data_IF_455716693332
#
_entry.id   IF_455716693332
#
_cell.length_a   1.000
_cell.length_b   1.000
_cell.length_c   1.000
_cell.angle_alpha   90.00
_cell.angle_beta   90.00
_cell.angle_gamma   90.00
#
_symmetry.space_group_name_H-M   'P 1'
#
loop_
_entity.id
_entity.type
_entity.pdbx_description
1 polymer ?
#
# COMPACT_ATOMS: atom_id res chain seq x y z
N UNK A 1 -11.16 -1.77 25.27
CA UNK A 1 -10.40 -2.53 25.97
C UNK A 1 -9.40 -3.20 25.21
N UNK A 2 -9.37 -4.04 24.34
CA UNK A 2 -8.48 -4.90 23.63
C UNK A 2 -6.92 -4.34 23.63
N UNK A 3 -7.37 -2.61 22.90
CA UNK A 3 -6.01 -2.01 22.43
C UNK A 3 -5.32 -1.91 23.63
N UNK A 4 -5.74 -1.40 24.80
CA UNK A 4 -5.20 -0.81 26.19
C UNK A 4 -4.15 -2.32 26.73
N UNK A 5 -5.01 -3.29 26.86
CA UNK A 5 -4.89 -4.50 26.88
C UNK A 5 -3.46 -5.24 26.02
N UNK A 6 -3.56 -4.98 24.72
CA UNK A 6 -2.48 -5.06 23.48
C UNK A 6 -0.98 -4.22 24.16
N UNK A 7 -1.32 -2.28 24.50
CA UNK A 7 -0.44 -1.71 24.59
C UNK A 7 0.51 -2.12 25.55
N UNK A 8 -0.57 -2.57 27.25
CA UNK A 8 0.06 -3.17 28.56
C UNK A 8 0.95 -4.43 27.79
N UNK A 9 0.53 -5.50 27.03
CA UNK A 9 1.46 -6.82 26.70
C UNK A 9 2.82 -6.31 25.79
N UNK A 10 2.95 -5.35 24.67
CA UNK A 10 4.00 -4.65 24.15
C UNK A 10 4.97 -3.75 25.30
N UNK A 11 4.44 -3.27 25.98
CA UNK A 11 5.37 -2.41 27.34
C UNK A 11 5.93 -3.28 27.76
N UNK A 12 5.49 -4.36 28.48
CA UNK A 12 5.71 -5.81 28.90
C UNK A 12 6.89 -6.21 27.91
N UNK A 13 6.84 -6.06 27.05
CA UNK A 13 7.74 -7.16 26.25
C UNK A 13 8.72 -6.35 26.21
N UNK A 14 8.91 -4.80 25.72
CA UNK A 14 9.42 -3.89 25.77
C UNK A 14 10.57 -3.79 26.93
N UNK A 15 10.00 -3.65 28.21
CA UNK A 15 11.18 -4.05 29.65
C UNK A 15 12.11 -5.20 29.39
N UNK A 16 11.02 -6.34 28.80
CA UNK A 16 12.06 -8.23 29.23
C UNK A 16 13.33 -8.17 28.22
N UNK A 17 12.38 -7.40 26.69
CA UNK A 17 14.05 -7.09 26.04
C UNK A 17 14.83 -6.12 26.06
N UNK A 18 14.36 -4.99 26.78
CA UNK A 18 15.10 -3.56 26.79
C UNK A 18 14.94 -3.49 25.86
N UNK A 19 13.97 -3.21 24.99
CA UNK A 19 13.70 -2.02 23.39
C UNK A 19 12.05 -1.43 23.90
N UNK A 20 12.37 -0.19 23.49
CA UNK A 20 11.40 0.87 23.04
C UNK A 20 10.53 0.40 21.98
N UNK A 21 9.65 0.87 22.12
CA UNK A 21 8.39 1.15 20.96
C UNK A 21 8.14 2.44 21.00
N UNK A 22 7.96 2.84 19.55
CA UNK A 22 7.21 4.59 19.24
C UNK A 22 6.82 4.46 18.53
N UNK A 23 5.02 5.00 19.02
CA UNK A 23 3.68 5.04 18.42
C UNK A 23 4.68 6.53 16.82
N UNK A 24 5.09 6.22 16.09
CA UNK A 24 5.40 7.38 14.50
C UNK A 24 5.37 6.64 13.82
N UNK A 25 5.22 7.31 12.95
CA UNK A 25 4.75 6.58 11.32
C UNK A 25 6.07 7.11 10.58
N UNK A 26 7.42 7.55 10.70
CA UNK A 26 8.17 6.92 10.15
C UNK A 26 9.29 7.42 10.65
N UNK A 27 10.67 6.03 10.31
CA UNK A 27 11.85 6.62 11.06
C UNK A 27 12.59 7.78 11.24
N UNK A 28 12.50 8.44 12.15
CA UNK A 28 12.63 9.62 12.23
C UNK A 28 14.58 9.67 12.19
N UNK A 29 15.56 8.68 12.50
CA UNK A 29 17.02 9.31 12.31
C UNK A 29 17.40 8.27 11.25
N UNK A 30 17.18 6.84 11.13
CA UNK A 30 17.59 6.39 10.09
C UNK A 30 16.81 6.54 8.46
N UNK A 31 17.70 7.46 7.38
CA UNK A 31 17.34 6.87 5.90
C UNK A 31 17.18 6.19 5.12
N UNK A 32 16.55 5.60 4.07
CA UNK A 32 16.78 4.36 3.71
C UNK A 32 18.18 3.74 3.02
N UNK A 33 18.99 4.46 2.66
CA UNK A 33 20.15 3.74 2.26
C UNK A 33 21.00 3.29 3.06
N UNK A 34 20.74 3.81 5.14
CA UNK A 34 20.99 2.67 6.02
C UNK A 34 20.19 1.91 6.13
N UNK A 35 19.07 1.76 6.07
CA UNK A 35 17.79 0.63 6.64
C UNK A 35 17.92 -0.56 5.44
N UNK A 36 17.75 -1.89 5.62
CA UNK A 36 18.18 -3.04 4.88
C UNK A 36 16.69 -3.24 4.46
N UNK A 37 16.80 -3.74 3.22
CA UNK A 37 15.42 -4.31 2.78
C UNK A 37 14.95 -6.09 3.12
N UNK A 38 14.14 -6.43 3.32
CA UNK A 38 13.63 -7.74 3.62
C UNK A 38 14.14 -8.80 2.29
N UNK A 39 15.45 -9.54 2.74
CA UNK A 39 15.79 -10.41 1.62
C UNK A 39 15.05 -11.42 1.07
N UNK A 40 13.79 -10.86 -0.17
CA UNK A 40 13.08 -11.67 -0.28
C UNK A 40 12.81 -11.06 -2.11
N UNK A 41 12.91 -12.15 -2.78
CA UNK A 41 12.58 -11.63 -4.64
C UNK A 41 11.67 -10.58 -4.65
N UNK A 42 11.03 -10.72 -4.14
CA UNK A 42 9.79 -9.43 -4.69
C UNK A 42 10.02 -8.11 -4.16
N UNK A 43 10.70 -8.15 -2.90
CA UNK A 43 11.22 -6.44 -2.60
C UNK A 43 12.47 -6.13 -3.11
N UNK A 44 13.39 -7.20 -3.85
CA UNK A 44 13.92 -6.72 -4.98
C UNK A 44 13.52 -6.14 -6.36
N UNK A 45 12.49 -6.98 -6.31
CA UNK A 45 11.94 -6.67 -7.81
C UNK A 45 11.15 -5.12 -7.36
N UNK A 46 10.71 -4.74 -6.66
CA UNK A 46 9.68 -3.64 -6.05
C UNK A 46 11.22 -2.72 -5.61
N UNK A 47 12.11 -2.66 -5.31
CA UNK A 47 13.01 -1.65 -4.93
C UNK A 47 13.79 -1.14 -5.97
N UNK A 48 14.17 -2.34 -7.21
CA UNK A 48 14.53 -2.07 -8.66
C UNK A 48 13.81 -0.97 -9.71
N UNK A 49 12.53 -1.33 -9.60
CA UNK A 49 11.17 -0.96 -10.19
C UNK A 49 10.99 0.59 -9.76
N UNK A 50 9.97 0.36 -8.58
CA UNK A 50 9.37 1.40 -8.04
C UNK A 50 10.16 2.93 -7.74
N UNK A 51 11.24 3.13 -7.69
CA UNK A 51 12.30 4.56 -7.51
C UNK A 51 12.14 5.13 -9.06
N UNK A 52 12.14 4.05 -9.99
CA UNK A 52 12.13 4.60 -11.64
C UNK A 52 10.37 5.66 -11.68
N UNK A 53 9.46 5.16 -11.01
CA UNK A 53 8.36 5.84 -11.42
C UNK A 53 7.38 6.28 -9.85
N UNK A 54 8.40 6.37 -9.01
CA UNK A 54 8.08 7.57 -7.19
C UNK A 54 9.45 7.94 -6.68
N UNK A 55 9.82 8.99 -6.41
CA UNK A 55 11.05 9.04 -6.35
C UNK A 55 11.05 8.88 -4.43
N UNK A 56 9.81 8.56 -4.00
CA UNK A 56 9.77 8.42 -2.03
C UNK A 56 9.80 6.82 -2.17
N UNK A 57 9.42 5.64 -3.20
CA UNK A 57 9.63 4.72 -3.11
C UNK A 57 10.57 3.84 -1.99
N UNK A 58 11.71 4.34 -1.88
CA UNK A 58 12.80 3.25 -1.29
C UNK A 58 12.08 4.19 0.19
N UNK A 59 11.78 5.38 0.44
CA UNK A 59 11.09 5.83 1.74
C UNK A 59 10.48 5.03 2.48
N UNK A 60 9.03 4.88 1.38
CA UNK A 60 7.81 4.18 1.91
C UNK A 60 8.26 2.35 2.33
N UNK A 61 9.48 1.90 1.59
CA UNK A 61 9.60 0.77 1.30
C UNK A 61 10.49 0.31 3.00
N UNK A 62 11.06 1.48 3.46
CA UNK A 62 12.34 0.98 4.40
C UNK A 62 11.64 1.70 5.74
N UNK A 63 11.08 2.90 5.49
CA UNK A 63 11.14 3.95 6.71
C UNK A 63 10.02 3.88 7.68
N UNK A 64 9.14 3.63 6.40
CA UNK A 64 7.28 3.85 7.48
C UNK A 64 6.99 2.57 8.06
N UNK A 65 6.28 2.99 9.10
CA UNK A 65 5.17 2.11 9.44
C UNK A 65 3.20 2.79 9.71
N UNK A 66 2.78 2.36 9.85
CA UNK A 66 1.31 1.89 9.90
C UNK A 66 0.57 1.43 10.82
N UNK A 67 -0.80 2.00 11.18
CA UNK A 67 -1.78 1.52 11.21
C UNK A 67 -2.83 1.17 10.03
N UNK A 68 -3.52 0.49 10.36
CA UNK A 68 -4.73 -0.40 9.35
C UNK A 68 -6.25 -0.38 10.54
N UNK A 69 -7.33 0.20 10.26
CA UNK A 69 -8.47 -0.37 10.29
C UNK A 69 -9.12 -1.24 9.25
N UNK A 70 -9.94 -2.26 9.68
CA UNK A 70 -10.89 -3.30 8.84
C UNK A 70 -12.06 -3.15 9.00
N UNK A 71 -12.84 -3.20 7.73
CA UNK A 71 -14.14 -2.83 8.23
C UNK A 71 -15.23 -3.88 7.39
N UNK A 72 -15.53 -4.44 7.64
CA UNK A 72 -16.86 -5.91 7.25
C UNK A 72 -17.74 -5.08 6.42
N UNK A 73 -17.83 -5.84 5.57
CA UNK A 73 -19.55 -5.39 4.40
C UNK A 73 -20.20 -6.58 4.46
N UNK A 74 -21.56 -5.99 4.12
CA UNK A 74 -22.24 -7.30 3.79
C UNK A 74 -23.16 -7.69 2.92
N UNK A 75 -23.09 -6.55 1.63
CA UNK A 75 -23.25 -6.11 0.04
C UNK A 75 -22.35 -5.64 -0.57
N UNK A 76 -22.23 -5.65 -1.86
CA UNK A 76 -21.79 -4.87 -3.19
C UNK A 76 -21.63 -3.55 -2.64
N UNK A 77 -23.28 -3.14 -2.26
CA UNK A 77 -24.06 -1.97 -2.33
C UNK A 77 -23.31 -1.18 -0.89
N UNK A 78 -23.30 -1.66 0.03
CA UNK A 78 -22.53 -1.73 1.55
C UNK A 78 -21.11 -1.11 1.15
N UNK A 79 -20.60 -2.35 0.86
CA UNK A 79 -18.89 -2.15 0.29
C UNK A 79 -18.54 -0.73 -0.39
N UNK A 80 -18.99 -0.50 -1.21
CA UNK A 80 -19.10 0.96 -2.16
C UNK A 80 -19.28 1.77 -1.52
N UNK A 81 -20.66 1.96 -0.91
CA UNK A 81 -21.05 2.95 0.22
C UNK A 81 -19.74 3.08 1.00
N UNK A 82 -18.93 2.49 1.45
CA UNK A 82 -18.06 2.64 2.97
C UNK A 82 -16.95 2.57 1.87
N UNK A 83 -16.48 2.45 0.74
CA UNK A 83 -15.11 2.58 -0.12
C UNK A 83 -15.21 4.01 -0.50
N UNK A 84 -16.50 4.31 -0.47
CA UNK A 84 -16.47 6.31 -1.18
C UNK A 84 -16.21 6.88 0.26
N UNK A 85 -16.89 6.70 1.27
CA UNK A 85 -17.36 7.59 2.27
C UNK A 85 -15.62 7.19 3.00
N UNK A 86 -14.72 6.09 2.86
CA UNK A 86 -13.48 5.87 3.60
C UNK A 86 -12.56 6.83 2.63
N UNK A 87 -12.82 7.01 1.44
CA UNK A 87 -11.87 7.60 0.66
C UNK A 87 -11.54 9.46 0.85
N UNK A 88 -13.59 9.81 1.15
CA UNK A 88 -13.71 11.12 1.13
C UNK A 88 -12.94 11.04 2.65
N UNK A 89 -12.89 10.37 3.79
CA UNK A 89 -12.59 10.95 4.72
C UNK A 89 -11.22 10.66 5.06
N UNK A 90 -10.48 9.58 4.04
CA UNK A 90 -8.94 9.68 4.22
C UNK A 90 -8.09 10.72 4.43
N UNK A 91 -7.94 11.62 3.75
CA UNK A 91 -7.65 13.21 4.52
C UNK A 91 -7.37 13.66 5.26
N UNK A 92 -9.15 13.63 5.83
CA UNK A 92 -9.59 14.55 7.19
C UNK A 92 -8.40 12.60 8.15
N UNK A 93 -8.61 11.65 7.78
CA UNK A 93 -7.74 10.92 8.97
C UNK A 93 -6.45 11.28 8.71
N UNK A 94 -5.80 11.13 7.63
CA UNK A 94 -4.45 11.21 7.83
C UNK A 94 -4.10 12.62 8.24
N UNK A 95 -4.89 13.79 8.64
CA UNK A 95 -4.80 15.23 9.42
C UNK A 95 -4.65 14.98 10.87
N UNK A 96 -5.70 13.90 10.83
CA UNK A 96 -5.93 13.77 12.38
C UNK A 96 -5.04 12.91 12.83
N UNK A 97 -4.58 11.85 12.29
CA UNK A 97 -3.50 10.89 13.49
C UNK A 97 -2.13 10.96 12.42
N UNK A 98 -1.75 12.32 11.76
CA UNK A 98 -0.29 12.12 11.60
C UNK A 98 0.63 12.55 12.97
N UNK A 99 1.85 11.66 12.48
CA UNK A 99 2.53 11.17 13.18
C UNK A 99 4.15 11.12 12.47
N UNK A 100 4.63 12.03 11.65
CA UNK A 100 5.78 11.67 11.16
C UNK A 100 6.64 12.90 10.88
N UNK A 101 6.59 13.87 11.65
CA UNK A 101 6.90 15.56 11.15
C UNK A 101 8.81 15.56 11.16
N UNK A 102 9.31 14.41 11.71
CA UNK A 102 11.04 14.17 12.02
C UNK A 102 11.42 13.06 11.12
N UNK A 103 12.30 13.59 9.55
CA UNK A 103 13.17 12.62 9.24
C UNK A 103 14.10 12.96 9.36
N UNK A 104 15.53 11.85 9.05
CA UNK A 104 16.70 12.24 8.95
C UNK A 104 17.09 13.12 10.87
N UNK A 105 16.98 13.05 11.35
CA UNK A 105 16.93 13.34 12.69
C UNK A 105 16.42 15.91 12.41
N UNK A 106 15.71 15.78 11.54
CA UNK A 106 15.40 16.97 11.39
C UNK A 106 13.92 17.11 11.05
N UNK A 107 12.75 18.18 11.62
CA UNK A 107 11.84 19.16 11.44
C UNK A 107 11.25 18.75 9.28
N UNK A 108 10.67 18.00 9.29
CA UNK A 108 10.30 18.15 8.00
C UNK A 108 9.32 19.03 7.67
N UNK A 109 8.45 19.90 6.46
CA UNK A 109 7.54 20.68 6.77
C UNK A 109 6.31 20.17 6.50
N UNK A 110 6.01 18.86 6.96
CA UNK A 110 4.82 18.03 6.89
C UNK A 110 4.41 17.15 8.16
N UNK A 111 3.42 17.40 8.80
CA UNK A 111 3.02 16.74 10.04
C UNK A 111 2.75 15.60 9.71
N UNK A 112 2.60 15.09 8.54
CA UNK A 112 2.55 13.11 7.53
C UNK A 112 3.42 13.35 6.91
N UNK A 113 5.25 13.07 6.88
CA UNK A 113 6.14 12.77 5.70
C UNK A 113 6.17 11.20 5.38
N UNK A 114 5.04 10.33 6.21
CA UNK A 114 4.62 9.45 5.50
C UNK A 114 3.83 8.97 4.52
N UNK A 115 2.65 9.86 4.60
CA UNK A 115 1.58 10.48 3.99
C UNK A 115 1.86 11.07 2.31
N UNK A 116 3.33 11.66 2.49
CA UNK A 116 4.11 12.29 1.74
C UNK A 116 4.80 11.39 0.68
N UNK A 117 5.23 10.49 1.48
CA UNK A 117 6.26 9.12 0.90
C UNK A 117 5.20 8.04 0.37
N UNK A 118 4.01 7.64 0.38
CA UNK A 118 2.84 7.04 -0.40
C UNK A 118 2.57 8.01 -1.24
N UNK A 119 1.91 8.72 -1.31
CA UNK A 119 2.25 9.85 -2.50
C UNK A 119 3.14 9.91 -3.66
N UNK A 120 4.20 9.50 -3.48
CA UNK A 120 5.36 9.58 -4.30
C UNK A 120 5.88 8.63 -4.84
N UNK A 121 5.17 7.23 -4.03
CA UNK A 121 5.90 5.61 -4.23
C UNK A 121 5.61 5.55 -5.65
N UNK A 122 4.27 5.71 -6.15
CA UNK A 122 4.01 5.58 -7.15
C UNK A 122 2.65 5.93 -8.07
N UNK A 123 2.36 6.84 -9.01
CA UNK A 123 1.28 7.55 -9.25
C UNK A 123 0.18 6.45 -9.41
N UNK A 124 0.46 5.78 -10.45
CA UNK A 124 -1.03 4.39 -10.82
C UNK A 124 -0.60 3.33 -9.97
N UNK A 125 -0.15 3.38 -8.71
CA UNK A 125 -0.57 2.76 -7.66
C UNK A 125 -1.27 3.38 -6.27
N UNK A 126 -0.39 3.83 -5.95
CA UNK A 126 -1.14 4.61 -4.87
C UNK A 126 -2.36 6.01 -5.16
N UNK A 127 -2.49 6.52 -5.93
CA UNK A 127 -3.63 7.45 -6.43
C UNK A 127 -4.65 7.30 -7.09
N UNK A 128 -4.68 5.72 -6.98
CA UNK A 128 -6.14 4.93 -8.04
C UNK A 128 -7.12 5.35 -8.33
N UNK A 129 -7.27 5.55 -6.97
CA UNK A 129 -9.23 6.18 -7.14
C UNK A 129 -9.52 7.70 -6.85
N UNK A 130 -8.54 8.27 -6.56
CA UNK A 130 -8.98 9.24 -6.25
C UNK A 130 -9.17 10.45 -8.14
N UNK A 131 -8.75 10.03 -9.13
CA UNK A 131 -8.66 9.97 -10.53
C UNK A 131 -10.24 9.87 -11.06
N UNK A 132 -10.40 8.28 -10.56
CA UNK A 132 -11.54 7.84 -11.18
C UNK A 132 -12.70 8.40 -9.95
N UNK A 133 -12.67 8.82 -9.18
CA UNK A 133 -13.95 9.56 -7.99
C UNK A 133 -13.90 10.98 -9.18
N UNK A 134 -13.35 11.83 -9.39
CA UNK A 134 -13.72 13.13 -10.33
C UNK A 134 -14.03 12.80 -11.56
N UNK A 135 -13.88 11.60 -11.48
CA UNK A 135 -14.28 11.80 -12.94
C UNK A 135 -15.72 10.86 -13.05
N UNK A 136 -16.33 10.62 -12.22
CA UNK A 136 -17.53 10.35 -11.50
C UNK A 136 -17.51 8.53 -11.90
N UNK A 137 -16.75 7.91 -12.34
CA UNK A 137 -16.72 6.71 -12.92
C UNK A 137 -16.42 5.05 -11.41
N UNK A 138 -15.96 5.65 -10.70
CA UNK A 138 -15.86 4.94 -9.68
C UNK A 138 -17.19 5.39 -8.95
N UNK A 139 -18.05 3.70 -8.51
CA UNK A 139 -19.05 3.72 -7.74
C UNK A 139 -20.45 3.39 -7.86
N UNK A 140 -20.43 2.41 -9.15
CA UNK A 140 -21.79 1.45 -9.39
C UNK A 140 -21.48 0.27 -9.05
N UNK A 141 -20.29 -0.30 -8.53
CA UNK A 141 -19.95 -1.76 -8.23
C UNK A 141 -18.29 -2.43 -8.20
N UNK A 142 -18.24 -3.48 -7.90
CA UNK A 142 -17.14 -3.99 -8.24
C UNK A 142 -16.52 -4.24 -9.02
N UNK A 143 -16.99 -4.03 -10.38
CA UNK A 143 -16.91 -3.88 -11.59
C UNK A 143 -15.25 -3.07 -11.70
N UNK A 144 -16.03 -1.37 -11.26
CA UNK A 144 -15.46 -0.26 -11.79
C UNK A 144 -14.07 -0.49 -10.56
N UNK A 145 -14.26 -1.21 -9.54
CA UNK A 145 -13.02 -1.09 -8.51
C UNK A 145 -12.16 -2.09 -9.43
N UNK A 146 -12.66 -3.30 -9.67
CA UNK A 146 -11.79 -4.60 -10.65
C UNK A 146 -11.00 -3.41 -11.76
N UNK A 147 -11.73 -2.94 -12.56
CA UNK A 147 -11.58 -2.04 -13.91
C UNK A 147 -9.99 -1.44 -13.67
N UNK A 148 -10.23 -0.68 -12.59
CA UNK A 148 -9.07 0.48 -12.26
C UNK A 148 -7.86 -0.52 -11.59
N UNK A 149 -8.08 -1.57 -11.06
CA UNK A 149 -6.77 -2.27 -10.68
C UNK A 149 -6.04 -3.05 -12.20
N UNK A 150 -7.08 -3.47 -12.86
CA UNK A 150 -6.40 -4.05 -14.17
C UNK A 150 -5.67 -3.24 -15.29
N UNK A 151 -5.82 -2.29 -14.93
CA UNK A 151 -5.09 -1.19 -16.06
C UNK A 151 -3.33 -0.47 -15.09
N UNK A 152 -3.43 -1.28 -13.73
CA UNK A 152 -2.25 -1.31 -13.15
C UNK A 152 -1.11 -1.76 -14.37
N UNK A 153 0.24 -1.26 -14.28
CA UNK A 153 1.27 -1.65 -14.72
C UNK A 153 1.80 -3.02 -13.73
N UNK A 154 1.65 -4.19 -14.45
CA UNK A 154 2.44 -5.34 -13.07
C UNK A 154 3.47 -5.21 -12.66
N UNK A 155 4.28 -5.96 -11.48
CA UNK A 155 5.28 -6.11 -11.01
C UNK A 155 6.11 -7.44 -10.97
N UNK A 156 5.27 -8.61 -10.90
CA UNK A 156 5.46 -9.86 -11.62
C UNK A 156 4.14 -10.99 -11.07
N UNK A 157 4.63 -12.01 -11.51
CA UNK A 157 3.82 -13.08 -11.19
C UNK A 157 4.50 -14.37 -10.30
N UNK A 158 3.80 -15.46 -10.05
CA UNK A 158 4.49 -16.49 -9.54
C UNK A 158 4.18 -18.18 -10.22
N UNK A 159 4.84 -18.68 -10.61
CA UNK A 159 5.11 -20.09 -11.31
C UNK A 159 5.86 -20.96 -10.56
N UNK A 160 5.50 -22.04 -9.98
CA UNK A 160 5.59 -22.95 -9.39
C UNK A 160 7.05 -22.98 -8.46
N UNK A 161 6.50 -21.74 -7.21
CA UNK A 161 7.39 -21.34 -6.30
C UNK A 161 8.27 -20.16 -7.03
N UNK A 162 8.57 -19.97 -8.23
CA UNK A 162 9.65 -18.98 -8.85
C UNK A 162 9.15 -17.40 -9.25
N UNK A 163 9.36 -16.89 -8.75
CA UNK A 163 8.82 -15.26 -9.27
C UNK A 163 9.57 -14.96 -10.78
N UNK A 164 8.35 -14.38 -11.36
CA UNK A 164 8.82 -14.17 -12.75
C UNK A 164 8.22 -12.54 -12.96
N UNK A 165 9.48 -11.84 -13.24
CA UNK A 165 9.45 -10.46 -13.21
C UNK A 165 9.30 -9.95 -14.39
N UNK A 166 8.13 -8.97 -14.20
CA UNK A 166 6.79 -8.13 -15.31
C UNK A 166 7.79 -6.84 -15.21
N UNK A 167 7.88 -5.96 -14.08
CA UNK A 167 8.65 -4.60 -13.71
C UNK A 167 8.27 -3.39 -15.03
N UNK A 168 6.60 -3.70 -14.45
CA UNK A 168 5.80 -2.70 -15.50
C UNK A 168 5.43 -2.48 -17.16
N UNK A 169 6.09 -3.55 -17.52
CA UNK A 169 5.86 -3.91 -19.06
C UNK A 169 4.52 -3.99 -20.02
N UNK A 170 3.73 -4.80 -18.62
CA UNK A 170 2.50 -4.82 -19.30
C UNK A 170 1.57 -4.18 -18.15
N UNK A 171 0.58 -4.32 -18.39
CA UNK A 171 -0.66 -3.89 -17.05
C UNK A 171 -1.14 -5.49 -16.88
N UNK A 172 -2.33 -5.58 -15.93
CA UNK A 172 -2.74 -7.08 -15.76
C UNK A 172 -3.87 -6.89 -16.82
N UNK A 173 -4.68 -6.07 -17.66
CA UNK A 173 -5.67 -6.57 -18.77
C UNK A 173 -4.78 -6.76 -19.71
N UNK A 174 -3.78 -6.39 -20.59
CA UNK A 174 -2.74 -6.66 -21.12
C UNK A 174 -2.32 -8.07 -20.71
N UNK A 175 -2.26 -8.66 -19.84
CA UNK A 175 -1.77 -9.79 -19.68
C UNK A 175 -2.98 -10.81 -19.64
N UNK A 176 -4.07 -10.50 -19.33
CA UNK A 176 -5.56 -11.57 -19.67
C UNK A 176 -5.59 -12.18 -21.38
N UNK A 177 -5.27 -10.71 -21.75
CA UNK A 177 -5.37 -10.71 -23.33
C UNK A 177 -4.39 -11.45 -24.02
N UNK A 178 -3.07 -11.02 -24.09
CA UNK A 178 -2.12 -11.45 -24.50
C UNK A 178 -0.91 -12.48 -24.10
N UNK A 179 -1.17 -12.41 -22.60
CA UNK A 179 -0.44 -13.52 -21.80
C UNK A 179 1.39 -12.91 -21.79
N UNK A 180 2.24 -13.58 -20.72
CA UNK A 180 3.48 -13.11 -20.75
C UNK A 180 4.32 -13.80 -20.68
N UNK A 181 5.40 -14.07 -21.84
CA UNK A 181 6.37 -14.74 -21.81
C UNK A 181 5.83 -16.81 -21.21
N UNK A 182 4.54 -16.71 -22.32
CA UNK A 182 4.03 -18.07 -22.35
C UNK A 182 3.15 -18.52 -21.18
N UNK A 183 3.33 -17.35 -20.35
CA UNK A 183 1.80 -17.83 -19.49
C UNK A 183 1.06 -16.71 -19.56
N UNK A 184 0.21 -17.53 -19.29
CA UNK A 184 -1.74 -16.72 -19.32
C UNK A 184 -2.25 -16.40 -17.87
N UNK A 185 -3.10 -15.65 -17.62
CA UNK A 185 -3.79 -15.31 -16.19
C UNK A 185 -4.48 -16.06 -15.86
N UNK A 186 -4.30 -15.59 -14.61
CA UNK A 186 -4.97 -16.75 -13.58
C UNK A 186 -5.90 -15.84 -12.59
N UNK A 187 -6.86 -16.15 -12.05
CA UNK A 187 -7.40 -15.70 -10.75
C UNK A 187 -6.22 -15.23 -9.85
N UNK A 188 -5.69 -16.63 -9.43
CA UNK A 188 -4.83 -16.15 -8.40
C UNK A 188 -3.53 -15.19 -8.73
N UNK A 189 -2.88 -14.67 -9.97
CA UNK A 189 -2.37 -13.58 -10.39
C UNK A 189 -3.17 -12.57 -10.09
N UNK A 190 -4.29 -12.20 -10.42
CA UNK A 190 -4.99 -11.29 -10.38
C UNK A 190 -4.91 -10.80 -8.66
N UNK A 191 -5.02 -11.59 -7.75
CA UNK A 191 -5.02 -11.43 -6.16
C UNK A 191 -4.04 -11.47 -6.11
N UNK A 192 -2.50 -11.84 -6.59
CA UNK A 192 -1.31 -11.22 -6.54
C UNK A 192 -1.24 -9.53 -6.99
N UNK A 193 -1.97 -9.24 -8.05
CA UNK A 193 -1.38 -8.13 -9.04
C UNK A 193 -2.37 -6.92 -7.82
N UNK A 194 -3.50 -7.24 -7.39
CA UNK A 194 -4.49 -6.58 -6.29
C UNK A 194 -3.31 -6.12 -5.11
N UNK A 195 -2.78 -7.50 -4.51
CA UNK A 195 -1.99 -6.85 -3.75
C UNK A 195 -0.71 -6.25 -3.77
N UNK A 196 -0.61 -5.65 -4.88
CA UNK A 196 0.63 -4.66 -4.90
C UNK A 196 0.10 -3.56 -5.64
N UNK A 197 -1.07 -3.08 -5.13
CA UNK A 197 -1.54 -1.68 -5.46
C UNK A 197 -1.75 -0.94 -3.99
N UNK A 198 -1.64 -0.13 -3.36
CA UNK A 198 -1.42 0.74 -2.44
C UNK A 198 -2.57 2.09 -2.24
N UNK A 199 -3.86 1.76 -3.03
CA UNK A 199 -4.36 2.74 -2.30
C UNK A 199 -4.24 2.96 -1.14
N UNK A 200 -4.99 4.41 -0.63
CA UNK A 200 -5.34 4.57 1.04
C UNK A 200 -5.94 3.81 1.79
N UNK A 201 -7.06 3.24 0.26
CA UNK A 201 -8.63 2.18 1.50
C UNK A 201 -8.45 0.96 -0.08
N UNK A 202 -8.40 -0.11 0.23
CA UNK A 202 -8.38 -1.41 -0.63
C UNK A 202 -9.94 -1.98 0.02
N UNK A 203 -10.59 -2.95 -1.07
CA UNK A 203 -11.42 -3.70 -1.29
C UNK A 203 -11.27 -5.18 -1.13
N UNK A 204 -11.07 -6.14 -0.32
CA UNK A 204 -11.11 -7.38 -0.40
C UNK A 204 -12.09 -7.95 0.18
N UNK A 205 -12.01 -8.88 1.27
CA UNK A 205 -13.23 -9.63 2.24
C UNK A 205 -13.59 -8.95 2.95
N UNK A 206 -12.74 -7.24 3.41
CA UNK A 206 -12.97 -6.36 3.80
C UNK A 206 -12.84 -5.15 3.39
N UNK A 207 -13.06 -3.86 3.74
CA UNK A 207 -12.57 -2.38 3.64
C UNK A 207 -11.27 -2.71 4.48
N UNK A 208 -9.83 -2.34 3.84
CA UNK A 208 -8.66 -2.09 4.80
C UNK A 208 -7.51 -0.81 4.00
#
# INVERSE_FOLDING_TARGET
>A
ENLNHYIRQIDKLGEYYNVSFFNIGINPKNTYPNIDIVKKKRYKIMADYLPKIGKLAPVMMRETAGVQANFDYISEEDAILKLKAAIFMSPFTTGFYANSPIRDNSLTNYKSFRALAWKYTGHDRCNLFYKNLVNSRMGQGFEDYIDAILDVPMLYILRNKKTIEISGKITFREFMQKGYQGYSASLNDYILHSSLTFPDIRLKNCLE
#
